data_IF_105789084034
#
_entry.id   IF_105789084034
#
_cell.length_a   1.000
_cell.length_b   1.000
_cell.length_c   1.000
_cell.angle_alpha   90.00
_cell.angle_beta   90.00
_cell.angle_gamma   90.00
#
_symmetry.space_group_name_H-M   'P 1'
#
loop_
_entity.id
_entity.type
_entity.pdbx_description
1 polymer ?
#
# COMPACT_ATOMS: atom_id res chain seq x y z
N UNK A 1 19.30 -0.27 -15.44
CA UNK A 1 18.96 0.21 -14.27
C UNK A 1 18.37 -0.86 -13.51
N UNK A 2 17.35 -0.83 -13.79
CA UNK A 2 16.01 -1.40 -12.60
C UNK A 2 15.99 -2.89 -12.33
N UNK A 3 16.87 -3.72 -13.34
CA UNK A 3 17.07 -5.30 -13.91
C UNK A 3 17.88 -5.45 -12.61
N UNK A 4 19.56 -4.92 -12.49
CA UNK A 4 20.44 -5.34 -11.72
C UNK A 4 19.89 -4.92 -9.99
N UNK A 5 19.03 -2.99 -10.07
CA UNK A 5 18.12 -3.50 -8.77
C UNK A 5 17.19 -4.30 -7.76
N UNK A 6 16.93 -5.22 -9.04
CA UNK A 6 16.20 -5.80 -8.56
C UNK A 6 16.77 -7.37 -8.19
N UNK A 7 17.56 -7.88 -9.00
CA UNK A 7 18.59 -8.59 -8.86
C UNK A 7 19.28 -8.32 -7.50
N UNK A 8 19.87 -7.21 -7.18
CA UNK A 8 20.39 -6.97 -5.92
C UNK A 8 19.57 -7.03 -4.57
N UNK A 9 18.28 -6.74 -4.65
CA UNK A 9 17.45 -6.55 -4.09
C UNK A 9 17.12 -8.32 -3.81
N UNK A 10 17.07 -9.05 -4.76
CA UNK A 10 16.85 -10.68 -4.55
C UNK A 10 18.02 -11.45 -3.87
N UNK A 11 19.02 -10.58 -4.11
CA UNK A 11 20.00 -11.06 -3.27
C UNK A 11 20.51 -11.19 -1.97
N UNK A 12 19.70 -9.62 -1.73
CA UNK A 12 19.97 -9.94 -0.41
C UNK A 12 18.77 -10.32 0.37
N UNK A 13 17.60 -10.15 0.06
CA UNK A 13 16.58 -10.81 0.21
C UNK A 13 16.92 -12.54 0.71
N UNK A 14 17.93 -12.97 -0.15
CA UNK A 14 18.08 -14.77 0.03
C UNK A 14 19.42 -14.66 1.01
N UNK A 15 20.24 -13.66 1.12
CA UNK A 15 21.96 -13.54 1.79
C UNK A 15 21.41 -12.90 3.49
N UNK A 16 20.66 -12.04 3.79
CA UNK A 16 20.59 -11.57 5.11
C UNK A 16 18.99 -12.51 5.34
N UNK A 17 18.37 -12.63 4.95
CA UNK A 17 16.85 -13.18 5.46
C UNK A 17 16.25 -11.85 5.67
N UNK A 18 15.15 -11.69 4.85
CA UNK A 18 14.30 -9.90 5.37
C UNK A 18 15.35 -9.93 6.96
N UNK A 19 15.83 -8.47 6.81
CA UNK A 19 16.18 -7.81 7.82
C UNK A 19 14.58 -7.35 8.10
N UNK A 20 13.51 -8.17 8.36
CA UNK A 20 12.82 -7.92 9.43
C UNK A 20 13.19 -8.38 10.74
N UNK A 21 14.30 -7.50 11.20
CA UNK A 21 14.06 -6.60 12.01
C UNK A 21 13.46 -5.55 11.82
N UNK A 22 12.37 -6.04 12.21
CA UNK A 22 11.90 -4.88 12.56
C UNK A 22 12.45 -4.20 13.59
N UNK A 23 13.67 -3.75 13.64
CA UNK A 23 14.52 -1.81 14.08
C UNK A 23 12.86 -1.88 14.07
N UNK A 24 12.31 -1.83 15.43
CA UNK A 24 11.69 -0.86 15.91
C UNK A 24 12.22 0.91 15.25
N UNK A 25 12.18 1.28 14.54
CA UNK A 25 12.63 2.47 13.82
C UNK A 25 11.65 3.20 14.95
N UNK A 26 12.86 3.45 16.04
CA UNK A 26 11.96 4.36 17.45
C UNK A 26 11.13 5.20 17.19
N UNK A 27 10.10 4.80 17.39
CA UNK A 27 8.40 5.35 16.44
C UNK A 27 8.83 7.04 16.93
N UNK A 28 9.18 7.66 16.10
CA UNK A 28 9.40 8.82 16.84
C UNK A 28 8.18 9.38 16.84
N UNK A 29 7.57 9.79 17.76
CA UNK A 29 6.30 9.96 18.27
C UNK A 29 5.62 11.09 17.47
N UNK A 30 5.66 10.67 15.93
CA UNK A 30 4.76 11.49 15.21
C UNK A 30 3.59 11.63 15.75
N UNK A 31 2.99 12.96 16.00
CA UNK A 31 1.68 13.68 16.26
C UNK A 31 0.83 12.79 15.54
N UNK A 32 -0.17 12.13 15.67
CA UNK A 32 -1.29 11.62 15.64
C UNK A 32 -1.60 12.46 14.32
N UNK A 33 -1.59 13.79 13.95
CA UNK A 33 -1.88 15.01 12.84
C UNK A 33 -0.78 14.34 11.99
N UNK A 34 0.11 14.22 12.40
CA UNK A 34 1.45 13.94 11.28
C UNK A 34 0.98 12.58 10.81
N UNK A 35 0.61 11.70 11.30
CA UNK A 35 0.30 10.74 10.56
C UNK A 35 -1.10 10.82 9.64
N UNK A 36 -1.99 10.99 10.00
CA UNK A 36 -3.02 11.54 9.24
C UNK A 36 -3.00 12.49 8.04
N UNK A 37 -1.96 13.35 8.29
CA UNK A 37 -1.17 14.63 6.62
C UNK A 37 -0.76 13.86 6.41
N UNK A 38 -0.30 12.45 6.31
CA UNK A 38 0.66 11.22 5.76
C UNK A 38 -0.25 10.95 4.87
N UNK A 39 -1.31 10.17 5.47
CA UNK A 39 -2.01 9.56 4.81
C UNK A 39 -3.13 9.82 4.01
N UNK A 40 -3.40 11.42 3.93
CA UNK A 40 -4.35 12.61 3.39
C UNK A 40 -3.52 12.58 1.91
N UNK A 41 -2.15 13.26 2.16
CA UNK A 41 -1.33 13.35 1.24
C UNK A 41 -1.05 12.50 0.06
N UNK A 42 -0.70 10.51 0.40
CA UNK A 42 -0.26 9.59 -0.24
C UNK A 42 -1.68 9.45 -0.97
N UNK A 43 -2.94 9.69 -0.21
CA UNK A 43 -4.21 9.32 -0.86
C UNK A 43 -4.75 10.45 -1.91
N UNK A 44 -4.56 11.64 -1.99
CA UNK A 44 -4.57 12.72 -2.74
C UNK A 44 -3.72 12.95 -4.20
N UNK A 45 -2.68 12.40 -3.52
CA UNK A 45 -1.18 12.40 -4.95
C UNK A 45 -1.23 10.96 -5.37
N UNK A 46 -2.33 9.73 -4.85
CA UNK A 46 -2.51 8.64 -5.44
C UNK A 46 -3.30 9.09 -7.19
N UNK A 47 -2.96 9.61 -8.11
CA UNK A 47 -3.71 9.16 -9.43
C UNK A 47 -4.75 8.12 -9.51
N UNK A 48 -4.56 7.00 -8.90
CA UNK A 48 -6.05 6.08 -8.82
C UNK A 48 -7.40 6.50 -7.78
N UNK A 49 -7.07 7.22 -6.97
CA UNK A 49 -7.79 7.90 -6.02
C UNK A 49 -8.30 8.43 -6.86
N UNK A 50 -7.59 9.79 -8.11
CA UNK A 50 -8.02 10.92 -8.63
C UNK A 50 -8.92 10.54 -9.67
N UNK A 51 -8.50 9.50 -10.50
CA UNK A 51 -8.68 8.76 -11.42
C UNK A 51 -10.15 8.21 -11.41
N UNK A 52 -10.66 7.58 -10.10
CA UNK A 52 -11.87 6.83 -9.70
C UNK A 52 -12.87 7.84 -9.53
N UNK A 53 -12.84 9.27 -8.38
CA UNK A 53 -13.93 9.85 -8.39
C UNK A 53 -13.74 10.95 -9.87
N UNK A 54 -12.90 11.20 -10.80
CA UNK A 54 -12.91 11.77 -11.96
C UNK A 54 -14.09 11.29 -12.64
N UNK A 55 -14.06 9.45 -13.01
CA UNK A 55 -15.12 9.05 -13.63
C UNK A 55 -16.13 8.57 -12.86
N UNK A 56 -16.15 8.50 -11.41
CA UNK A 56 -17.74 8.13 -10.99
C UNK A 56 -18.12 9.39 -10.69
N UNK A 57 -17.99 10.13 -10.21
CA UNK A 57 -18.45 11.58 -9.53
C UNK A 57 -19.49 12.01 -10.61
N UNK A 58 -19.53 12.36 -11.88
CA UNK A 58 -20.68 13.04 -13.00
C UNK A 58 -21.38 11.79 -12.88
N UNK A 59 -21.24 10.62 -12.64
CA UNK A 59 -22.51 9.72 -12.50
C UNK A 59 -23.47 10.09 -11.38
N UNK A 60 -23.24 10.82 -10.69
CA UNK A 60 -24.15 10.81 -9.07
C UNK A 60 -24.18 12.24 -8.87
N UNK A 61 -23.45 13.37 -9.53
CA UNK A 61 -23.90 14.93 -9.33
C UNK A 61 -23.22 15.33 -10.36
N UNK A 62 -24.63 16.43 -11.21
CA UNK A 62 -24.59 17.20 -12.03
C UNK A 62 -23.95 18.64 -11.40
N UNK A 63 -23.49 19.33 -12.43
CA UNK A 63 -22.20 20.57 -11.88
C UNK A 63 -23.49 21.88 -11.76
N UNK A 64 -24.97 21.44 -12.71
CA UNK A 64 -25.85 22.78 -12.77
C UNK A 64 -26.83 22.60 -11.08
N UNK A 65 -26.64 21.58 -10.15
CA UNK A 65 -27.77 21.48 -9.40
C UNK A 65 -27.02 22.49 -8.10
N UNK A 66 -27.93 23.57 -7.61
CA UNK A 66 -28.02 24.41 -6.86
C UNK A 66 -27.39 24.00 -5.32
N UNK A 67 -27.71 22.20 -5.52
CA UNK A 67 -27.05 21.85 -3.73
C UNK A 67 -26.12 20.53 -4.26
N UNK A 68 -25.19 20.99 -4.95
CA UNK A 68 -23.95 19.81 -5.63
C UNK A 68 -23.29 19.68 -3.88
N UNK A 69 -23.09 21.05 -3.23
CA UNK A 69 -22.12 20.33 -2.38
C UNK A 69 -22.76 19.75 -1.18
N UNK A 70 -24.05 19.87 -0.79
CA UNK A 70 -24.68 19.13 0.03
C UNK A 70 -24.46 17.07 -0.34
N UNK A 71 -24.82 17.06 -1.75
CA UNK A 71 -24.67 15.58 -2.50
C UNK A 71 -23.12 15.30 -1.96
N UNK A 72 -22.15 16.19 -2.42
CA UNK A 72 -20.54 15.50 -1.97
C UNK A 72 -20.42 15.49 -0.80
N UNK A 73 -20.87 15.89 0.47
CA UNK A 73 -20.91 15.84 1.70
C UNK A 73 -21.24 14.55 1.56
N UNK A 74 -22.85 14.68 1.71
CA UNK A 74 -23.38 13.07 1.77
C UNK A 74 -22.77 11.74 1.09
N UNK A 75 -21.90 12.30 0.17
CA UNK A 75 -21.71 11.20 -0.82
C UNK A 75 -20.48 10.34 0.22
N UNK A 76 -19.38 11.93 0.37
CA UNK A 76 -18.02 11.28 1.22
C UNK A 76 -18.19 11.10 2.29
N UNK A 77 -19.54 11.29 2.99
CA UNK A 77 -19.88 10.51 4.61
C UNK A 77 -20.00 9.24 4.65
N UNK A 78 -21.18 8.98 3.38
CA UNK A 78 -21.56 8.10 3.31
C UNK A 78 -20.06 6.46 2.39
N UNK A 79 -19.53 7.39 1.49
CA UNK A 79 -18.00 6.20 1.28
C UNK A 79 -17.72 6.25 2.33
N UNK A 80 -17.00 7.16 3.78
CA UNK A 80 -16.29 7.45 4.67
C UNK A 80 -16.76 5.87 5.71
N UNK A 81 -18.34 6.22 5.90
CA UNK A 81 -19.07 5.07 6.90
C UNK A 81 -18.76 3.80 6.42
N UNK A 82 -18.89 3.24 4.50
CA UNK A 82 -18.52 1.95 4.29
C UNK A 82 -17.41 1.61 4.39
N UNK A 83 -16.33 2.01 4.26
CA UNK A 83 -15.24 2.15 3.73
C UNK A 83 -14.32 1.70 5.47
N UNK A 84 -15.02 2.80 6.14
CA UNK A 84 -14.15 2.26 7.77
C UNK A 84 -13.86 1.42 8.34
N UNK A 85 -15.21 0.77 8.42
CA UNK A 85 -15.53 -1.23 8.80
C UNK A 85 -14.41 -1.43 7.73
N UNK A 86 -14.29 -1.70 6.84
CA UNK A 86 -13.17 -2.85 6.00
C UNK A 86 -11.81 -1.99 6.14
N UNK A 87 -11.36 -0.91 6.17
CA UNK A 87 -10.29 -0.29 6.28
C UNK A 87 -10.26 -1.04 7.84
N UNK A 88 -10.57 -0.68 8.95
CA UNK A 88 -10.54 -1.72 9.91
C UNK A 88 -10.20 -3.26 10.16
N UNK A 89 -11.06 -3.70 9.69
CA UNK A 89 -10.64 -5.27 9.36
C UNK A 89 -9.63 -4.89 9.21
N UNK A 90 -9.20 -4.91 7.97
CA UNK A 90 -7.74 -4.91 7.08
C UNK A 90 -6.94 -4.61 8.51
N UNK A 91 -6.48 -3.50 8.88
CA UNK A 91 -5.66 -2.84 10.20
C UNK A 91 -5.70 -3.92 11.42
N UNK A 92 -6.68 -4.65 11.96
CA UNK A 92 -6.49 -5.52 12.47
C UNK A 92 -6.37 -7.11 12.10
N UNK A 93 -6.62 -6.97 10.58
CA UNK A 93 -6.20 -8.34 10.27
C UNK A 93 -4.45 -8.33 10.17
N UNK A 94 -4.03 -7.52 9.24
CA UNK A 94 -2.64 -7.13 9.37
C UNK A 94 -1.65 -6.99 10.90
N UNK A 95 -2.37 -6.26 11.88
CA UNK A 95 -1.61 -6.38 12.87
C UNK A 95 -1.67 -7.77 13.56
N UNK A 96 -2.75 -8.46 13.35
CA UNK A 96 -2.83 -9.66 14.07
C UNK A 96 -1.83 -10.67 12.81
N UNK A 97 -2.13 -10.64 12.14
CA UNK A 97 -0.90 -11.20 10.80
C UNK A 97 0.28 -10.98 10.91
N UNK A 98 1.12 -9.56 11.56
CA UNK A 98 2.53 -9.08 11.26
C UNK A 98 2.84 -9.80 12.43
N UNK A 99 1.80 -9.37 13.69
CA UNK A 99 1.99 -10.49 15.31
C UNK A 99 2.82 -12.16 15.57
N UNK A 100 1.74 -12.94 13.93
CA UNK A 100 1.97 -14.25 14.09
C UNK A 100 3.12 -14.67 13.50
N UNK A 101 2.94 -13.75 12.06
CA UNK A 101 4.86 -13.56 11.29
C UNK A 101 6.02 -13.34 12.13
N UNK A 102 6.15 -12.54 13.27
CA UNK A 102 7.14 -12.45 14.12
C UNK A 102 7.13 -13.44 15.28
N UNK A 103 6.62 -13.86 15.53
CA UNK A 103 6.48 -14.99 16.11
C UNK A 103 6.88 -16.51 15.54
N UNK A 104 6.71 -16.72 14.32
CA UNK A 104 6.78 -17.83 13.39
C UNK A 104 8.61 -17.38 12.22
N UNK A 105 9.44 -17.15 12.66
CA UNK A 105 10.69 -17.11 11.77
C UNK A 105 11.00 -18.05 10.80
N UNK A 106 10.05 -19.23 10.56
CA UNK A 106 10.46 -20.19 9.55
C UNK A 106 9.34 -19.79 8.29
N UNK A 107 8.05 -19.30 8.60
CA UNK A 107 7.26 -18.50 7.40
C UNK A 107 7.63 -17.35 7.20
N UNK A 108 8.19 -16.63 7.79
CA UNK A 108 8.92 -15.26 7.54
C UNK A 108 9.88 -15.55 6.49
N UNK A 109 10.96 -16.64 6.59
CA UNK A 109 11.72 -16.95 5.86
C UNK A 109 11.33 -17.68 4.64
N UNK A 110 10.12 -18.35 5.06
CA UNK A 110 9.40 -18.93 3.38
C UNK A 110 8.81 -17.58 2.99
N UNK A 111 7.94 -16.87 3.42
CA UNK A 111 7.85 -15.81 2.52
C UNK A 111 8.94 -14.81 1.69
N UNK A 112 10.47 -15.19 2.44
CA UNK A 112 11.27 -13.85 2.11
C UNK A 112 11.76 -14.70 0.68
N UNK A 113 11.71 -16.03 0.85
CA UNK A 113 12.32 -16.56 -0.55
C UNK A 113 11.35 -16.68 -1.75
N UNK A 114 10.09 -16.59 -1.22
CA UNK A 114 8.86 -16.58 -2.45
C UNK A 114 9.13 -14.98 -2.72
N UNK A 115 9.33 -13.45 -2.34
CA UNK A 115 9.64 -12.43 -2.96
C UNK A 115 10.91 -12.48 -3.49
N UNK A 116 11.76 -12.88 -3.17
CA UNK A 116 13.28 -13.23 -3.63
C UNK A 116 13.04 -13.76 -5.02
N UNK A 117 12.46 -15.04 -5.09
CA UNK A 117 12.11 -15.76 -5.99
C UNK A 117 11.37 -15.02 -7.38
N UNK A 118 10.00 -14.05 -6.64
CA UNK A 118 9.28 -13.37 -7.67
C UNK A 118 10.54 -12.50 -8.29
N UNK A 119 11.01 -11.50 -7.43
CA UNK A 119 11.54 -10.36 -7.94
C UNK A 119 13.20 -10.96 -9.15
N UNK A 120 13.33 -12.17 -8.61
CA UNK A 120 14.23 -12.58 -9.38
C UNK A 120 13.78 -13.00 -10.82
N UNK A 121 12.40 -13.79 -11.06
CA UNK A 121 11.90 -13.66 -12.21
C UNK A 121 11.94 -12.66 -13.03
N UNK A 122 11.35 -11.45 -12.38
CA UNK A 122 10.95 -10.46 -12.80
C UNK A 122 11.84 -10.11 -13.35
N UNK A 123 13.12 -9.36 -12.80
CA UNK A 123 14.30 -9.27 -13.25
C UNK A 123 15.18 -9.79 -14.20
N UNK A 124 14.59 -10.83 -14.33
CA UNK A 124 15.49 -12.25 -15.57
C UNK A 124 14.65 -11.43 -16.91
N UNK A 125 13.13 -11.44 -16.86
CA UNK A 125 12.08 -10.86 -17.87
C UNK A 125 12.19 -9.50 -18.52
N UNK A 126 12.47 -8.54 -17.26
CA UNK A 126 13.01 -7.38 -17.66
C UNK A 126 14.25 -7.39 -18.89
N UNK A 127 15.37 -8.06 -17.75
CA UNK A 127 16.73 -7.99 -18.69
C UNK A 127 16.16 -8.71 -20.11
N UNK A 128 15.56 -9.77 -20.00
CA UNK A 128 15.55 -10.51 -21.59
C UNK A 128 14.25 -9.54 -22.26
N UNK A 129 13.77 -9.10 -21.76
CA UNK A 129 12.53 -7.88 -22.81
C UNK A 129 13.60 -6.27 -22.73
N UNK A 130 14.54 -6.00 -22.28
CA UNK A 130 15.14 -4.71 -22.41
C UNK A 130 16.31 -5.49 -23.71
N UNK A 131 15.99 -6.73 -23.94
CA UNK A 131 17.31 -7.01 -24.86
C UNK A 131 17.50 -7.61 -25.75
N UNK A 132 15.71 -7.02 -26.19
CA UNK A 132 15.03 -7.01 -27.71
C UNK A 132 14.77 -5.66 -27.59
#
# INVERSE_FOLDING_TARGET
GGAAYLLWLAIQAIRFGSSFSVETVERATASPLANISIGFWVNILNPKVIIFFMTFLPQFVTATDPHVTGKLVFFGIFFIAIGMPVNLIVVLAADRLANWLQRNPKVLRGLDYTFAGVFSVFAVKIFMTQSR
#
